data_IF_170580342642
#
_entry.id   IF_170580342642
#
_cell.length_a   1.000
_cell.length_b   1.000
_cell.length_c   1.000
_cell.angle_alpha   90.00
_cell.angle_beta   90.00
_cell.angle_gamma   90.00
#
_symmetry.space_group_name_H-M   'P 1'
#
loop_
_entity.id
_entity.type
_entity.pdbx_description
1 polymer ?
#
# COMPACT_ATOMS: atom_id res chain seq x y z
N UNK A 1 -15.75 -13.75 -16.15
CA UNK A 1 -14.37 -12.84 -16.39
C UNK A 1 -15.25 -11.26 -16.49
N UNK A 2 -15.33 -10.44 -15.43
CA UNK A 2 -15.94 -9.18 -15.54
C UNK A 2 -15.18 -7.98 -16.76
N UNK A 3 -15.93 -7.14 -17.12
CA UNK A 3 -15.49 -6.47 -18.15
C UNK A 3 -14.57 -4.81 -17.57
N UNK A 4 -14.65 -5.27 -16.00
CA UNK A 4 -14.21 -4.13 -15.28
C UNK A 4 -13.16 -4.68 -14.47
N UNK A 5 -11.70 -3.79 -13.62
CA UNK A 5 -10.90 -4.64 -12.66
C UNK A 5 -10.42 -3.59 -11.74
N UNK A 6 -10.58 -4.08 -10.68
CA UNK A 6 -10.51 -2.89 -9.06
C UNK A 6 -8.92 -4.11 -8.84
N UNK A 7 -7.90 -2.91 -8.66
CA UNK A 7 -6.87 -3.23 -8.61
C UNK A 7 -6.20 -1.91 -7.33
N UNK A 8 -5.82 -2.85 -6.21
CA UNK A 8 -5.67 -1.97 -4.83
C UNK A 8 -4.69 -2.30 -4.41
N UNK A 9 -3.58 -1.56 -3.38
CA UNK A 9 -2.94 -1.64 -2.45
C UNK A 9 -3.22 -2.14 -1.51
N UNK A 10 -2.37 -3.30 -0.31
CA UNK A 10 -2.78 -3.70 0.36
C UNK A 10 -2.56 -2.80 1.67
N UNK A 11 -1.57 -2.21 2.55
CA UNK A 11 -1.70 -1.20 3.45
C UNK A 11 -2.09 0.41 3.64
N UNK A 12 -2.87 0.69 3.85
CA UNK A 12 -3.77 1.54 3.93
C UNK A 12 -5.20 1.45 2.90
N UNK A 13 -5.53 0.90 2.08
CA UNK A 13 -6.69 1.01 1.31
C UNK A 13 -7.30 -0.14 2.02
N UNK A 14 -6.63 -1.53 2.76
CA UNK A 14 -7.20 -2.76 3.16
C UNK A 14 -6.69 -2.91 4.92
N UNK A 15 -5.81 -2.44 5.26
CA UNK A 15 -5.36 -2.76 6.48
C UNK A 15 -5.10 -1.25 7.09
N UNK A 16 -4.51 -2.00 8.23
CA UNK A 16 -4.18 -0.57 9.22
C UNK A 16 -2.55 -0.60 9.27
N UNK A 17 -2.02 -2.03 8.82
CA UNK A 17 -0.69 -2.49 9.62
C UNK A 17 0.41 -1.24 8.56
N UNK A 18 1.69 -1.81 8.88
CA UNK A 18 2.74 -1.75 8.08
C UNK A 18 3.53 -3.22 8.56
N UNK A 19 3.07 -4.09 8.25
CA UNK A 19 3.13 -5.32 8.51
C UNK A 19 5.36 -5.42 8.90
N UNK A 20 5.99 -4.68 8.06
CA UNK A 20 7.33 -5.14 8.14
C UNK A 20 8.09 -4.23 9.36
N UNK A 21 7.42 -3.26 9.82
CA UNK A 21 7.48 -2.16 10.25
C UNK A 21 7.59 -3.07 11.69
N UNK A 22 5.99 -3.55 11.86
CA UNK A 22 5.72 -4.50 13.34
C UNK A 22 6.33 -5.50 13.30
N UNK A 23 7.10 -6.31 12.15
CA UNK A 23 7.69 -7.47 12.43
C UNK A 23 9.69 -6.99 13.16
N UNK A 24 9.76 -5.38 12.54
CA UNK A 24 10.97 -5.17 12.94
C UNK A 24 10.88 -4.37 14.28
N UNK A 25 9.54 -4.00 14.78
CA UNK A 25 9.17 -3.67 16.21
C UNK A 25 9.03 -5.15 17.01
N UNK A 26 8.69 -5.70 16.80
CA UNK A 26 8.64 -7.34 17.68
C UNK A 26 9.67 -7.99 17.82
N UNK A 27 10.58 -8.07 16.70
CA UNK A 27 11.44 -8.89 16.76
C UNK A 27 13.04 -8.34 16.67
N UNK A 28 12.89 -7.47 16.39
CA UNK A 28 14.68 -6.61 16.65
C UNK A 28 14.89 -5.76 17.78
N UNK A 29 15.35 -5.23 18.67
CA UNK A 29 16.00 -4.45 19.44
C UNK A 29 15.63 -3.34 18.67
N UNK A 30 15.48 -2.11 19.35
CA UNK A 30 15.25 -1.19 19.00
C UNK A 30 14.43 -0.49 17.04
N UNK A 31 14.15 -1.88 16.98
CA UNK A 31 13.56 -2.10 15.51
C UNK A 31 12.61 -1.18 14.62
N UNK A 32 11.67 -0.58 15.55
CA UNK A 32 11.03 0.63 15.46
C UNK A 32 11.84 1.72 14.80
N UNK A 33 12.18 2.15 15.65
CA UNK A 33 13.58 3.47 15.00
C UNK A 33 14.50 2.69 13.74
N UNK A 34 15.15 1.42 13.70
CA UNK A 34 16.11 0.89 12.57
C UNK A 34 14.96 0.73 11.18
N UNK A 35 14.17 0.64 11.21
CA UNK A 35 12.79 0.41 10.77
C UNK A 35 12.66 2.10 9.82
N UNK A 36 12.48 2.72 10.35
CA UNK A 36 12.00 4.57 10.33
C UNK A 36 13.16 4.83 9.59
N UNK A 37 14.46 4.52 10.28
CA UNK A 37 15.57 5.33 9.73
C UNK A 37 15.66 4.75 8.45
N UNK A 38 15.89 3.58 7.72
CA UNK A 38 15.80 2.65 6.85
C UNK A 38 14.56 3.28 5.90
N UNK A 39 13.82 3.29 6.37
CA UNK A 39 12.21 3.90 5.46
C UNK A 39 12.52 5.43 4.64
N UNK A 40 13.17 6.31 5.78
CA UNK A 40 13.50 7.68 5.21
C UNK A 40 14.30 7.58 4.02
N UNK A 41 15.43 6.63 4.48
CA UNK A 41 16.86 6.29 3.36
C UNK A 41 16.07 6.36 2.61
N UNK A 42 15.40 5.03 2.12
CA UNK A 42 14.42 4.50 0.61
C UNK A 42 13.81 5.73 0.04
N UNK A 43 13.25 6.41 0.82
CA UNK A 43 12.52 7.25 0.23
C UNK A 43 13.59 8.45 -0.13
N UNK A 44 14.37 8.42 0.37
CA UNK A 44 15.58 9.75 -0.03
C UNK A 44 16.27 9.43 -1.49
N UNK A 45 16.43 7.73 -1.53
CA UNK A 45 17.56 7.04 -2.44
C UNK A 45 16.10 7.40 -3.61
N UNK A 46 14.77 7.52 -3.71
CA UNK A 46 14.37 7.22 -4.56
C UNK A 46 13.78 8.36 -5.14
N UNK A 47 13.33 9.95 -3.96
CA UNK A 47 12.68 11.05 -4.19
C UNK A 47 13.81 12.01 -4.34
N UNK A 48 14.65 12.10 -4.30
CA UNK A 48 15.56 13.13 -3.77
C UNK A 48 16.97 12.68 -4.88
N UNK A 49 17.88 11.40 -4.35
CA UNK A 49 18.78 11.11 -5.58
C UNK A 49 18.42 10.66 -6.57
N UNK A 50 17.17 9.88 -7.01
CA UNK A 50 16.88 8.99 -8.16
C UNK A 50 17.47 8.32 -8.82
N UNK A 51 18.09 7.40 -7.92
CA UNK A 51 18.97 5.98 -8.29
C UNK A 51 18.29 5.36 -9.27
N UNK A 52 19.36 4.83 -10.30
CA UNK A 52 18.80 4.74 -11.46
C UNK A 52 18.28 2.65 -11.13
N UNK A 53 17.14 2.72 -11.48
CA UNK A 53 17.21 1.20 -11.21
C UNK A 53 16.80 0.91 -9.80
N UNK A 54 16.85 1.77 -8.75
CA UNK A 54 16.10 1.73 -7.67
C UNK A 54 14.03 1.91 -8.03
N UNK A 55 14.21 1.09 -6.65
CA UNK A 55 12.30 1.25 -6.22
C UNK A 55 11.93 1.58 -5.24
N UNK A 56 10.99 2.31 -5.27
CA UNK A 56 10.31 2.72 -3.91
C UNK A 56 9.80 1.26 -3.02
N UNK A 57 10.20 0.83 -1.21
CA UNK A 57 9.82 0.01 -1.08
C UNK A 57 10.85 -0.72 -0.95
N UNK A 58 12.29 -0.60 -1.22
CA UNK A 58 13.32 -1.81 -0.95
C UNK A 58 13.66 -1.11 0.52
N UNK A 59 13.41 -0.83 1.57
CA UNK A 59 13.05 -1.00 3.00
C UNK A 59 12.73 -2.49 3.05
N UNK A 60 12.39 -2.81 2.77
CA UNK A 60 12.05 -4.64 2.14
C UNK A 60 13.59 -5.47 2.30
N UNK A 61 14.30 -5.32 1.47
CA UNK A 61 14.93 -5.65 1.10
C UNK A 61 16.39 -5.08 1.96
N UNK A 62 16.91 -3.86 2.28
CA UNK A 62 17.44 -3.01 3.07
C UNK A 62 17.21 -4.47 4.86
N UNK A 63 16.27 -4.76 5.10
CA UNK A 63 16.08 -5.25 6.69
C UNK A 63 16.45 -6.78 6.35
N UNK A 64 16.34 -7.30 5.50
CA UNK A 64 16.60 -8.53 5.70
C UNK A 64 18.12 -9.54 5.90
N UNK A 65 19.19 -8.67 5.89
CA UNK A 65 20.03 -8.71 6.79
C UNK A 65 20.14 -8.64 8.44
N UNK A 66 19.22 -8.06 8.74
CA UNK A 66 19.04 -7.80 10.24
C UNK A 66 17.93 -8.79 10.79
N UNK A 67 16.79 -9.27 9.92
CA UNK A 67 16.10 -10.83 10.15
C UNK A 67 17.23 -11.38 10.39
N UNK A 68 17.76 -11.86 9.97
CA UNK A 68 18.75 -12.88 9.64
C UNK A 68 19.81 -12.99 11.14
N UNK A 69 20.46 -11.50 11.41
CA UNK A 69 20.71 -11.29 12.52
C UNK A 69 20.34 -11.80 13.46
N UNK A 70 18.58 -11.68 13.41
CA UNK A 70 18.03 -11.81 14.90
C UNK A 70 17.49 -13.34 15.01
N UNK A 71 18.00 -14.21 13.57
CA UNK A 71 17.29 -15.59 13.26
C UNK A 71 15.97 -15.88 13.07
N UNK A 72 15.24 -14.91 12.50
CA UNK A 72 13.99 -15.13 11.72
C UNK A 72 13.76 -16.05 10.71
N UNK A 73 12.39 -16.72 10.88
CA UNK A 73 12.26 -17.60 9.86
C UNK A 73 10.92 -17.64 9.37
N UNK A 74 10.85 -18.48 8.24
CA UNK A 74 8.95 -17.99 7.49
C UNK A 74 8.46 -18.31 8.42
N UNK A 75 8.69 -19.11 9.42
CA UNK A 75 7.35 -19.91 10.06
C UNK A 75 7.32 -18.42 11.13
N UNK A 76 8.22 -17.94 11.59
CA UNK A 76 7.55 -16.62 12.80
C UNK A 76 7.22 -15.64 12.00
N UNK A 77 7.69 -15.44 10.85
CA UNK A 77 7.07 -14.45 9.77
C UNK A 77 5.74 -14.82 9.45
N UNK A 78 5.11 -16.37 9.01
CA UNK A 78 3.92 -16.13 8.80
C UNK A 78 2.87 -16.51 10.56
N UNK A 79 3.31 -16.82 11.58
CA UNK A 79 3.00 -16.88 12.96
C UNK A 79 2.57 -15.60 13.14
N UNK A 80 3.66 -14.41 13.59
CA UNK A 80 3.12 -13.08 13.57
C UNK A 80 2.17 -12.50 12.78
N UNK A 81 2.32 -12.90 11.42
CA UNK A 81 1.16 -12.04 10.26
C UNK A 81 -0.12 -12.38 10.34
N UNK A 82 -0.63 -13.82 11.02
CA UNK A 82 -1.88 -13.91 11.46
C UNK A 82 -2.22 -13.83 12.33
N UNK A 83 -1.68 -13.24 13.32
CA UNK A 83 -1.73 -13.25 14.58
C UNK A 83 -2.21 -10.73 14.86
N UNK A 84 -1.52 -10.60 13.52
CA UNK A 84 -1.53 -8.95 13.66
C UNK A 84 -2.50 -8.83 12.27
N UNK A 85 -3.50 -8.97 11.91
CA UNK A 85 -4.44 -8.28 11.16
C UNK A 85 -4.99 -7.25 11.63
N UNK A 86 -4.80 -6.00 11.01
CA UNK A 86 -5.67 -4.97 11.64
C UNK A 86 -6.48 -4.27 9.87
N UNK A 87 -7.43 -4.70 9.95
CA UNK A 87 -8.37 -3.93 8.72
C UNK A 87 -9.04 -2.74 8.90
N UNK A 88 -9.41 -2.48 7.91
CA UNK A 88 -9.67 -1.24 7.83
C UNK A 88 -10.89 -1.53 7.95
N UNK A 89 -11.36 -0.60 8.60
CA UNK A 89 -13.32 -0.98 8.75
C UNK A 89 -14.13 -1.26 7.65
N UNK A 90 -14.93 -2.07 7.20
CA UNK A 90 -15.41 -2.72 6.27
C UNK A 90 -14.63 -3.15 4.65
N UNK A 91 -13.23 -3.30 5.17
CA UNK A 91 -12.78 -3.92 4.29
C UNK A 91 -12.58 -5.25 3.43
N UNK A 92 -13.57 -5.99 4.59
CA UNK A 92 -13.55 -7.39 4.05
C UNK A 92 -14.98 -7.37 3.79
N UNK A 93 -15.96 -6.21 3.64
CA UNK A 93 -17.25 -6.43 2.67
C UNK A 93 -17.02 -5.94 1.47
N UNK A 94 -15.60 -4.73 1.02
CA UNK A 94 -15.42 -4.52 0.20
C UNK A 94 -15.12 -5.17 -0.90
N UNK A 95 -13.79 -5.84 -0.62
CA UNK A 95 -13.43 -7.31 -0.99
C UNK A 95 -14.34 -8.21 -1.58
N UNK A 96 -15.66 -8.57 -0.77
CA UNK A 96 -16.26 -9.31 -1.05
C UNK A 96 -17.66 -8.98 -2.03
N UNK A 97 -18.11 -7.97 -1.36
CA UNK A 97 -18.64 -7.61 -3.02
C UNK A 97 -17.93 -7.27 -4.42
N UNK A 98 -16.17 -6.98 -4.37
CA UNK A 98 -15.84 -6.42 -5.92
C UNK A 98 -15.51 -7.50 -6.57
N UNK A 99 -14.98 -9.34 -5.62
CA UNK A 99 -15.05 -10.16 -6.23
C UNK A 99 -16.56 -10.57 -7.20
N UNK A 100 -17.69 -9.80 -6.80
CA UNK A 100 -19.28 -10.43 -7.07
C UNK A 100 -19.19 -9.63 -8.46
N UNK A 101 -18.38 -8.33 -8.88
CA UNK A 101 -18.57 -7.22 -9.63
C UNK A 101 -17.58 -7.02 -10.35
N UNK A 102 -16.23 -7.27 -10.44
CA UNK A 102 -14.98 -6.56 -10.79
C UNK A 102 -14.24 -8.09 -10.38
N UNK A 103 -13.26 -7.68 -11.76
CA UNK A 103 -12.18 -8.67 -11.50
C UNK A 103 -11.42 -8.14 -10.50
N UNK A 104 -10.55 -8.88 -9.46
CA UNK A 104 -10.02 -7.99 -8.69
C UNK A 104 -8.65 -8.44 -8.36
N UNK A 105 -8.09 -7.82 -7.59
CA UNK A 105 -6.04 -7.98 -7.66
C UNK A 105 -6.12 -7.21 -6.36
N UNK A 106 -4.70 -7.48 -5.27
CA UNK A 106 -4.28 -6.98 -4.62
C UNK A 106 -2.75 -7.09 -4.62
N UNK A 107 -2.12 -5.83 -5.07
CA UNK A 107 -0.81 -5.63 -5.40
C UNK A 107 -0.11 -4.65 -4.45
N UNK A 108 0.91 -5.55 -3.56
CA UNK A 108 1.34 -4.79 -2.50
C UNK A 108 2.54 -5.09 -2.65
N UNK A 109 3.43 -4.02 -1.38
CA UNK A 109 5.06 -4.45 -1.60
C UNK A 109 5.11 -5.04 -0.13
N UNK A 110 4.06 -5.76 0.50
CA UNK A 110 4.38 -6.31 2.14
C UNK A 110 4.93 -7.67 1.47
N UNK A 111 5.78 -8.58 2.31
CA UNK A 111 6.43 -9.85 2.20
C UNK A 111 5.00 -11.05 2.19
N UNK A 112 5.02 -12.36 1.07
CA UNK A 112 4.34 -13.06 0.78
C UNK A 112 3.67 -13.69 2.16
N UNK A 113 4.35 -14.01 2.80
CA UNK A 113 3.68 -14.73 4.56
C UNK A 113 2.32 -13.56 4.59
N UNK A 114 2.57 -12.22 5.02
CA UNK A 114 1.45 -11.83 5.35
C UNK A 114 0.31 -11.48 4.32
N UNK A 115 1.02 -11.10 2.96
CA UNK A 115 -0.17 -11.42 1.92
C UNK A 115 -0.93 -12.78 1.91
N UNK A 116 -0.40 -14.22 2.22
CA UNK A 116 -1.71 -15.04 2.49
C UNK A 116 -1.98 -15.31 3.78
N UNK A 117 -1.46 -14.78 5.02
CA UNK A 117 -2.12 -14.60 5.90
C UNK A 117 -3.65 -13.58 5.79
N UNK A 118 -3.15 -12.35 5.20
CA UNK A 118 -4.50 -11.36 4.99
C UNK A 118 -5.40 -12.56 4.19
N UNK A 119 -5.06 -12.68 2.39
CA UNK A 119 -5.84 -13.73 2.20
C UNK A 119 -6.80 -14.44 2.88
N UNK A 120 -6.49 -15.36 3.81
CA UNK A 120 -6.74 -16.04 4.39
C UNK A 120 -8.06 -15.49 5.23
N UNK A 121 -7.69 -14.44 5.57
CA UNK A 121 -8.43 -13.43 6.44
C UNK A 121 -9.56 -12.62 5.80
N UNK A 122 -9.50 -12.01 4.68
CA UNK A 122 -10.28 -11.57 4.41
C UNK A 122 -10.64 -12.63 3.08
N UNK A 123 -10.97 -13.96 3.18
CA UNK A 123 -11.70 -14.74 2.19
C UNK A 123 -11.52 -14.22 1.21
N UNK A 124 -10.35 -13.77 0.43
CA UNK A 124 -9.69 -13.64 -1.05
C UNK A 124 -9.00 -14.45 -1.56
N UNK A 125 -9.19 -14.62 -2.75
CA UNK A 125 -8.17 -15.68 -3.58
C UNK A 125 -6.89 -15.22 -3.73
N UNK A 126 -5.62 -16.18 -2.84
CA UNK A 126 -4.65 -15.72 -3.03
C UNK A 126 -3.78 -15.66 -4.09
N UNK A 127 -4.15 -16.26 -5.81
CA UNK A 127 -3.78 -16.22 -6.58
C UNK A 127 -3.92 -14.74 -7.31
N UNK A 128 -4.97 -14.29 -7.09
CA UNK A 128 -5.40 -12.99 -7.20
C UNK A 128 -4.53 -11.69 -6.62
N UNK A 129 -3.19 -12.35 -6.08
CA UNK A 129 -2.23 -11.33 -5.27
C UNK A 129 -0.88 -11.12 -5.88
N UNK A 130 -0.36 -10.38 -6.10
CA UNK A 130 1.16 -9.62 -6.02
C UNK A 130 1.70 -9.08 -4.98
N UNK A 131 2.90 -9.78 -4.44
CA UNK A 131 3.30 -9.35 -3.35
C UNK A 131 5.19 -9.67 -3.47
N UNK A 132 5.59 -9.20 -2.45
CA UNK A 132 7.29 -8.94 -2.26
C UNK A 132 7.38 -10.68 -1.36
N UNK A 133 8.27 -11.27 -2.89
CA UNK A 133 8.23 -12.95 -2.66
C UNK A 133 9.86 -13.18 -1.73
N UNK A 134 9.52 -13.60 -0.53
CA UNK A 134 11.08 -13.56 -0.31
C UNK A 134 10.85 -14.94 1.00
N UNK A 135 11.98 -15.92 0.79
CA UNK A 135 12.12 -17.02 1.38
C UNK A 135 13.72 -16.99 2.76
N UNK A 136 12.99 -16.86 4.00
CA UNK A 136 14.24 -15.99 4.72
C UNK A 136 14.77 -17.16 5.71
N UNK A 137 14.09 -18.18 5.26
CA UNK A 137 15.12 -19.63 5.50
C UNK A 137 16.15 -19.80 4.37
N UNK A 138 16.40 -19.61 3.40
CA UNK A 138 17.30 -19.44 2.36
C UNK A 138 18.62 -18.35 2.24
N UNK A 139 18.45 -17.66 3.57
CA UNK A 139 19.28 -16.26 3.57
C UNK A 139 20.30 -16.45 4.69
N UNK A 140 21.29 -16.25 4.87
CA UNK A 140 22.17 -17.03 5.77
C UNK A 140 23.46 -16.38 5.79
N UNK A 141 24.12 -16.09 7.05
CA UNK A 141 25.46 -15.29 7.44
C UNK A 141 26.39 -16.00 8.29
N UNK A 142 27.65 -15.84 7.61
CA UNK A 142 28.72 -16.55 8.42
C UNK A 142 29.13 -15.80 9.43
N UNK A 143 29.83 -15.93 10.68
CA UNK A 143 30.25 -15.57 12.34
C UNK A 143 30.53 -14.00 11.64
N UNK A 144 31.49 -13.89 10.74
CA UNK A 144 32.18 -12.72 10.65
C UNK A 144 30.77 -11.75 10.21
N UNK A 145 30.33 -12.08 9.43
CA UNK A 145 29.18 -11.09 8.41
C UNK A 145 28.48 -11.02 9.73
N UNK A 146 27.99 -12.46 10.23
CA UNK A 146 26.64 -11.88 11.76
C UNK A 146 27.13 -10.52 12.75
N UNK A 147 28.87 -10.69 12.99
CA UNK A 147 29.67 -9.48 13.58
C UNK A 147 29.62 -8.13 13.40
N UNK A 148 29.56 -8.34 11.62
CA UNK A 148 29.58 -7.07 10.94
C UNK A 148 28.60 -6.16 11.15
N UNK A 149 26.91 -7.43 10.34
CA UNK A 149 25.81 -6.64 10.98
C UNK A 149 25.14 -5.96 12.21
N UNK A 150 25.81 -6.57 13.15
CA UNK A 150 25.46 -6.04 14.24
C UNK A 150 25.66 -4.94 14.25
N UNK A 151 27.18 -4.83 14.26
CA UNK A 151 28.26 -3.38 14.04
C UNK A 151 27.15 -2.32 13.05
N UNK A 152 27.02 -2.98 12.36
CA UNK A 152 26.12 -1.88 11.49
C UNK A 152 25.26 -1.71 11.39
N UNK A 153 23.82 -2.59 12.20
CA UNK A 153 22.89 -1.70 13.18
C UNK A 153 22.88 -0.63 14.02
N UNK A 154 23.99 -0.89 14.72
CA UNK A 154 24.21 0.02 15.51
C UNK A 154 24.60 1.16 15.13
N UNK A 155 25.66 1.26 14.20
CA UNK A 155 26.04 2.71 13.43
C UNK A 155 24.80 3.31 12.82
N UNK A 156 23.83 2.56 12.08
CA UNK A 156 22.77 3.26 11.99
C UNK A 156 21.91 3.72 13.01
N UNK A 157 21.49 2.98 13.74
CA UNK A 157 20.87 3.71 14.94
C UNK A 157 21.85 5.14 16.06
N UNK A 158 22.88 4.77 15.99
CA UNK A 158 23.68 6.22 16.20
C UNK A 158 23.85 7.07 15.28
N UNK A 159 23.69 6.97 14.10
CA UNK A 159 23.87 8.09 13.06
C UNK A 159 23.02 7.60 12.16
N UNK A 160 21.60 7.99 12.49
CA UNK A 160 20.24 7.80 11.95
C UNK A 160 20.42 9.13 10.30
N UNK A 161 20.73 9.75 10.12
CA UNK A 161 20.73 10.76 9.03
C UNK A 161 22.24 10.71 8.18
N UNK A 162 22.97 9.90 8.41
CA UNK A 162 24.46 9.48 7.66
C UNK A 162 23.95 8.80 6.37
N UNK A 163 23.80 9.25 6.05
CA UNK A 163 23.28 8.50 4.18
C UNK A 163 24.73 8.22 3.33
N UNK A 164 25.75 8.60 3.74
CA UNK A 164 26.99 8.76 3.33
C UNK A 164 27.18 7.07 3.66
N UNK A 165 27.19 6.66 4.89
CA UNK A 165 27.26 5.55 6.12
C UNK A 165 26.57 4.76 5.35
N UNK A 166 25.64 4.58 4.83
CA UNK A 166 24.44 3.84 4.55
C UNK A 166 24.78 3.56 3.04
N UNK A 167 25.16 3.92 2.42
CA UNK A 167 25.41 3.84 0.99
C UNK A 167 27.02 2.99 1.21
N UNK A 168 28.07 2.90 2.74
CA UNK A 168 28.70 2.02 2.19
C UNK A 168 28.12 1.06 2.83
N UNK A 169 27.32 0.94 3.68
CA UNK A 169 26.90 -0.01 4.05
C UNK A 169 26.12 -1.19 3.01
N UNK A 170 25.14 -0.28 2.46
CA UNK A 170 24.16 -1.21 1.71
C UNK A 170 24.71 -1.77 0.03
N UNK A 171 25.57 -0.70 -0.03
CA UNK A 171 26.25 -0.74 -1.90
C UNK A 171 27.40 -1.12 -2.08
N UNK A 172 28.51 -0.92 -1.04
CA UNK A 172 29.67 -1.43 -0.89
C UNK A 172 29.95 -2.78 0.15
N UNK A 173 29.44 -2.67 1.40
CA UNK A 173 30.18 -3.87 2.31
C UNK A 173 29.20 -5.07 2.22
N UNK A 174 27.93 -4.91 2.18
CA UNK A 174 26.47 -6.16 1.77
C UNK A 174 26.88 -6.90 0.90
N UNK A 175 26.94 -6.24 -0.41
CA UNK A 175 27.61 -6.99 -1.02
C UNK A 175 28.29 -7.73 -1.47
N UNK A 176 29.66 -7.36 -0.72
CA UNK A 176 30.88 -8.79 -0.25
C UNK A 176 30.44 -9.78 0.34
N UNK A 177 28.99 -9.86 1.06
CA UNK A 177 29.08 -10.77 2.13
C UNK A 177 27.81 -12.16 0.93
N UNK A 178 27.86 -12.78 1.50
CA UNK A 178 27.50 -13.99 0.92
C UNK A 178 25.68 -14.21 0.82
N UNK A 179 25.18 -13.32 1.63
CA UNK A 179 24.07 -13.41 1.43
C UNK A 179 23.32 -12.33 0.57
N UNK A 180 24.27 -11.46 0.08
CA UNK A 180 23.74 -10.49 -1.33
C UNK A 180 23.41 -11.56 -2.53
N UNK A 181 23.85 -12.62 -2.46
CA UNK A 181 23.75 -13.18 -4.00
C UNK A 181 22.23 -14.04 -3.82
N UNK A 182 21.45 -14.09 -2.64
CA UNK A 182 20.13 -13.93 -2.30
C UNK A 182 19.38 -12.89 -2.41
N UNK A 183 19.29 -11.47 -1.75
CA UNK A 183 19.06 -10.65 -1.76
C UNK A 183 18.59 -9.62 -3.15
N UNK A 184 19.94 -9.78 -3.83
CA UNK A 184 19.80 -9.28 -5.56
C UNK A 184 18.99 -9.52 -6.45
N UNK A 185 18.48 -10.68 -5.83
CA UNK A 185 17.09 -11.38 -6.57
C UNK A 185 15.94 -11.34 -6.15
N UNK A 186 15.75 -10.57 -4.70
CA UNK A 186 14.14 -10.41 -4.72
C UNK A 186 13.74 -9.42 -5.49
N UNK A 187 13.00 -9.03 -6.17
CA UNK A 187 12.16 -8.02 -6.55
C UNK A 187 11.02 -7.67 -5.48
N UNK A 188 11.14 -6.57 -5.39
CA UNK A 188 10.52 -5.90 -4.41
C UNK A 188 9.12 -5.36 -5.41
N UNK A 189 7.85 -5.73 -5.21
CA UNK A 189 6.72 -5.26 -5.07
C UNK A 189 6.31 -3.64 -5.11
N UNK A 190 7.04 -2.34 -5.25
CA UNK A 190 6.71 -1.13 -4.69
C UNK A 190 7.17 -0.32 -6.06
N UNK A 191 6.50 1.15 -6.41
CA UNK A 191 6.55 1.79 -7.24
C UNK A 191 6.26 1.11 -8.74
N UNK A 192 7.59 1.53 -9.25
CA UNK A 192 7.72 0.49 -10.60
C UNK A 192 7.71 -1.28 -10.90
N UNK A 193 7.67 -1.60 -9.56
CA UNK A 193 7.43 -3.53 -9.48
C UNK A 193 5.85 -3.64 -9.28
N UNK A 194 4.88 -2.17 -8.70
CA UNK A 194 3.65 -2.60 -8.69
C UNK A 194 3.06 -2.20 -10.46
N UNK A 195 3.59 -1.26 -10.69
CA UNK A 195 3.07 -0.77 -12.29
C UNK A 195 3.32 -2.22 -13.23
N UNK A 196 4.46 -2.77 -12.93
CA UNK A 196 4.84 -3.84 -13.94
C UNK A 196 4.25 -5.47 -13.58
N UNK A 197 3.50 -5.45 -12.11
CA UNK A 197 2.78 -6.42 -11.63
C UNK A 197 1.10 -6.11 -11.98
N UNK A 198 1.04 -4.68 -12.34
CA UNK A 198 -0.26 -4.39 -13.03
C UNK A 198 -0.48 -4.74 -14.60
N UNK A 199 1.21 -4.24 -15.23
CA UNK A 199 1.35 -5.36 -16.72
C UNK A 199 1.01 -6.73 -16.81
N UNK A 200 1.63 -7.29 -15.57
CA UNK A 200 1.41 -9.06 -16.08
C UNK A 200 -0.38 -9.11 -15.74
N UNK A 201 -1.05 -8.64 -14.81
CA UNK A 201 -2.64 -8.34 -15.00
C UNK A 201 -3.12 -8.36 -16.27
N UNK A 202 -2.84 -7.29 -17.10
CA UNK A 202 -3.69 -6.58 -18.22
C UNK A 202 -3.51 -8.00 -19.32
N UNK A 203 -1.72 -8.35 -19.63
CA UNK A 203 -1.25 -9.25 -20.19
C UNK A 203 -2.38 -10.61 -20.47
N UNK A 204 -2.09 -10.97 -18.55
CA UNK A 204 -2.14 -12.86 -18.58
C UNK A 204 -4.46 -12.40 -18.64
N UNK A 205 -4.72 -11.43 -17.83
CA UNK A 205 -5.79 -11.83 -17.73
C UNK A 205 -7.08 -10.71 -19.23
N UNK A 206 -6.33 -9.76 -20.03
CA UNK A 206 -6.74 -9.73 -21.03
C UNK A 206 -7.67 -8.33 -20.37
N UNK A 207 -7.28 -7.47 -19.52
CA UNK A 207 -7.76 -6.06 -19.35
C UNK A 207 -7.78 -5.13 -20.32
N UNK A 208 -8.90 -4.51 -20.18
CA UNK A 208 -8.62 -3.09 -21.06
C UNK A 208 -8.34 -2.61 -19.64
N UNK A 209 -7.27 -1.40 -19.99
CA UNK A 209 -6.84 -0.95 -19.38
C UNK A 209 -7.41 0.42 -18.56
N UNK A 210 -8.28 0.65 -19.60
CA UNK A 210 -9.43 1.93 -19.55
C UNK A 210 -10.63 1.44 -18.57
N UNK A 211 -10.68 0.21 -18.52
CA UNK A 211 -11.44 -0.21 -17.42
C UNK A 211 -11.00 -0.46 -15.96
N UNK A 212 -9.89 -0.21 -15.57
CA UNK A 212 -9.16 -0.35 -14.47
C UNK A 212 -9.12 0.97 -13.40
N UNK A 213 -9.42 0.21 -12.42
CA UNK A 213 -9.94 0.97 -11.44
C UNK A 213 -8.21 1.11 -10.04
N UNK A 214 -7.50 1.89 -9.97
CA UNK A 214 -6.59 1.79 -8.67
C UNK A 214 -6.43 2.24 -7.52
N UNK A 215 -6.14 2.02 -6.63
CA UNK A 215 -6.51 2.36 -5.46
C UNK A 215 -4.91 2.28 -4.25
N UNK A 216 -4.29 3.29 -3.91
CA UNK A 216 -2.98 3.37 -3.09
C UNK A 216 -3.23 4.60 -2.52
N UNK A 217 -2.47 4.27 -1.39
CA UNK A 217 -1.80 5.90 -0.12
C UNK A 217 -0.47 5.98 0.19
N UNK A 218 0.27 5.53 -0.18
CA UNK A 218 1.93 5.71 0.14
C UNK A 218 3.33 6.11 -1.73
N UNK A 219 4.23 6.49 -1.26
CA UNK A 219 5.21 6.53 -2.05
C UNK A 219 5.22 5.26 -3.04
N UNK A 220 5.29 4.14 -2.75
CA UNK A 220 5.00 2.81 -3.65
C UNK A 220 4.05 2.84 -4.80
N UNK A 221 2.76 3.62 -4.13
CA UNK A 221 1.58 3.62 -5.66
C UNK A 221 1.79 5.00 -6.51
N UNK A 222 2.78 6.02 -6.61
CA UNK A 222 2.92 7.08 -7.55
C UNK A 222 2.68 6.42 -8.86
N UNK A 223 3.63 5.27 -9.38
CA UNK A 223 3.85 5.09 -10.72
C UNK A 223 2.34 4.49 -11.24
N UNK A 224 1.59 3.18 -10.37
CA UNK A 224 0.54 2.41 -10.87
C UNK A 224 -0.73 3.84 -10.88
N UNK A 225 -1.12 4.63 -9.43
CA UNK A 225 -1.85 5.74 -9.96
C UNK A 225 -2.01 6.65 -10.98
N UNK A 226 -0.35 6.84 -11.63
CA UNK A 226 -0.15 7.51 -12.70
C UNK A 226 -0.43 6.82 -13.98
N UNK A 227 0.19 5.77 -13.80
CA UNK A 227 -0.11 4.72 -15.06
C UNK A 227 -1.72 4.45 -15.27
N UNK A 228 -2.83 4.42 -14.48
CA UNK A 228 -3.84 4.05 -14.30
C UNK A 228 -5.07 5.79 -14.77
N UNK A 229 -4.42 6.73 -14.36
CA UNK A 229 -4.93 7.86 -14.35
C UNK A 229 -4.45 8.70 -16.11
N UNK A 230 -3.40 7.78 -16.57
CA UNK A 230 -2.60 8.93 -18.05
C UNK A 230 -3.34 7.63 -18.82
N UNK A 231 -3.46 6.42 -18.47
CA UNK A 231 -4.11 5.52 -19.86
C UNK A 231 -6.08 5.81 -19.33
N UNK A 232 -6.55 6.64 -19.10
CA UNK A 232 -7.99 7.24 -18.56
C UNK A 232 -8.84 5.64 -17.96
N UNK A 233 -7.98 4.86 -16.83
CA UNK A 233 -8.67 4.36 -15.47
C UNK A 233 -9.25 5.58 -14.63
N UNK A 234 -9.15 4.82 -13.78
CA UNK A 234 -9.52 5.59 -12.30
C UNK A 234 -8.37 5.39 -11.62
N UNK A 235 -8.01 6.79 -11.06
CA UNK A 235 -6.94 6.49 -9.66
C UNK A 235 -7.21 7.15 -8.75
N UNK A 236 -7.39 6.73 -7.42
CA UNK A 236 -7.81 6.92 -6.07
C UNK A 236 -6.59 7.35 -5.58
N UNK A 237 -6.49 7.65 -4.20
CA UNK A 237 -5.36 7.77 -3.58
C UNK A 237 -6.57 7.93 -1.91
N UNK A 238 -6.35 6.74 -1.13
CA UNK A 238 -7.10 6.48 0.23
C UNK A 238 -6.30 7.03 1.50
N UNK A 239 -6.96 7.79 1.73
CA UNK A 239 -5.68 8.40 3.29
C UNK A 239 -4.54 8.61 2.61
N UNK A 240 -4.07 9.10 1.84
CA UNK A 240 -2.74 8.80 1.57
C UNK A 240 -1.75 10.09 1.92
N UNK A 241 -0.79 10.53 1.88
CA UNK A 241 0.30 11.22 2.19
C UNK A 241 0.48 12.08 0.67
N UNK A 242 1.17 12.75 0.83
CA UNK A 242 1.78 14.10 -0.90
C UNK A 242 2.13 13.04 -2.04
N UNK A 243 2.85 12.01 -1.58
CA UNK A 243 3.03 11.39 -2.85
C UNK A 243 1.95 10.69 -3.88
N UNK A 244 0.70 9.73 -3.40
CA UNK A 244 0.02 9.71 -4.10
C UNK A 244 -1.16 10.61 -4.39
N UNK A 245 -1.64 11.80 -3.69
CA UNK A 245 -2.10 12.71 -3.86
C UNK A 245 -1.47 13.85 -4.97
N UNK A 246 -0.48 13.92 -4.94
CA UNK A 246 0.35 14.56 -6.22
C UNK A 246 -0.07 13.66 -7.95
N UNK A 247 -0.36 12.63 -7.93
CA UNK A 247 -0.48 12.19 -9.19
C UNK A 247 -1.88 11.15 -9.22
N UNK A 248 -2.39 11.11 -8.31
CA UNK A 248 -3.99 10.68 -8.41
C UNK A 248 -4.63 11.49 -8.61
N UNK A 249 -6.03 10.73 -9.51
CA UNK A 249 -7.56 12.17 -9.75
C UNK A 249 -8.15 12.01 -8.95
N UNK A 250 -8.42 11.02 -7.98
CA UNK A 250 -9.40 10.80 -7.10
C UNK A 250 -9.05 10.74 -5.48
N UNK A 251 -9.17 11.48 -4.78
CA UNK A 251 -9.06 11.62 -3.15
C UNK A 251 -9.89 11.01 -2.40
N UNK A 252 -9.81 10.13 -1.63
CA UNK A 252 -11.07 9.63 -0.43
C UNK A 252 -10.12 9.70 0.89
N UNK A 253 -11.17 10.12 2.00
CA UNK A 253 -10.72 10.44 3.24
C UNK A 253 -11.85 9.52 3.77
N UNK A 254 -11.42 8.83 4.79
CA UNK A 254 -12.30 7.78 5.06
C UNK A 254 -11.95 7.32 6.37
N UNK A 255 -12.54 6.75 7.32
CA UNK A 255 -11.76 5.87 8.66
C UNK A 255 -12.66 4.21 8.00
N UNK A 256 -13.49 4.13 6.73
CA UNK A 256 -13.79 2.85 6.36
C UNK A 256 -14.01 2.88 4.71
N UNK A 257 -13.85 1.54 4.37
CA UNK A 257 -13.64 1.31 3.19
C UNK A 257 -14.82 1.22 2.15
N UNK A 258 -16.03 1.27 3.46
CA UNK A 258 -17.34 1.63 2.46
C UNK A 258 -17.34 2.64 1.85
N UNK A 259 -16.70 3.49 1.59
CA UNK A 259 -16.70 4.84 0.80
C UNK A 259 -16.25 4.83 -0.41
N UNK A 260 -14.93 3.52 -0.54
CA UNK A 260 -14.44 2.67 -1.95
C UNK A 260 -15.27 2.27 -2.14
N UNK A 261 -16.41 1.44 -1.93
CA UNK A 261 -17.24 0.66 -2.03
C UNK A 261 -18.52 1.48 -2.74
N UNK A 262 -18.83 2.26 -2.41
CA UNK A 262 -19.56 3.18 -3.48
C UNK A 262 -18.90 3.84 -4.87
N UNK A 263 -17.96 4.54 -4.50
CA UNK A 263 -17.44 4.69 -5.84
C UNK A 263 -16.94 3.09 -6.83
N UNK A 264 -16.61 1.84 -6.37
CA UNK A 264 -16.54 0.51 -6.82
C UNK A 264 -18.02 0.48 -7.31
N UNK A 265 -18.60 0.70 -6.83
CA UNK A 265 -20.37 -0.27 -7.50
C UNK A 265 -20.41 0.90 -8.58
N UNK A 266 -20.13 2.15 -7.94
CA UNK A 266 -21.09 3.06 -9.73
C UNK A 266 -20.24 2.38 -10.37
N UNK A 267 -18.72 2.75 -10.41
CA UNK A 267 -18.13 2.26 -11.25
C UNK A 267 -18.51 0.61 -12.28
N UNK A 268 -18.67 -0.27 -11.57
CA UNK A 268 -18.81 -1.53 -12.41
C UNK A 268 -20.13 -1.39 -12.85
N UNK A 269 -21.23 -0.63 -12.43
CA UNK A 269 -22.23 -0.35 -13.85
C UNK A 269 -22.23 0.86 -14.15
N UNK A 270 -21.69 1.62 -14.38
CA UNK A 270 -21.36 2.55 -15.10
C UNK A 270 -19.87 2.96 -15.93
N UNK A 271 -19.21 4.16 -16.39
CA UNK A 271 -18.22 4.34 -16.31
C UNK A 271 -17.28 5.74 -15.68
N UNK A 272 -15.95 5.86 -15.85
CA UNK A 272 -15.48 7.19 -15.41
C UNK A 272 -15.81 7.95 -15.29
N UNK A 273 -16.59 8.88 -16.14
CA UNK A 273 -17.19 9.83 -16.38
C UNK A 273 -18.45 9.97 -15.23
N UNK A 274 -19.24 8.73 -15.48
CA UNK A 274 -20.68 8.75 -14.23
C UNK A 274 -20.13 8.62 -12.81
N UNK A 275 -18.83 8.30 -12.56
CA UNK A 275 -17.91 8.40 -11.47
C UNK A 275 -17.75 9.83 -11.17
N UNK A 276 -16.85 10.68 -11.74
CA UNK A 276 -16.74 12.00 -11.53
C UNK A 276 -17.85 13.09 -11.54
N UNK A 277 -19.30 12.30 -12.81
CA UNK A 277 -20.13 13.70 -12.19
C UNK A 277 -20.96 12.75 -10.59
N UNK A 278 -20.82 12.14 -10.12
CA UNK A 278 -21.66 11.87 -8.59
C UNK A 278 -20.82 12.03 -7.99
N UNK A 279 -19.16 12.75 -7.81
CA UNK A 279 -18.46 13.09 -6.85
C UNK A 279 -18.59 14.23 -7.02
N UNK A 280 -18.76 14.96 -8.27
CA UNK A 280 -18.89 16.29 -8.29
C UNK A 280 -20.48 16.78 -7.68
N UNK A 281 -21.80 15.89 -7.81
CA UNK A 281 -22.80 15.87 -7.04
C UNK A 281 -22.69 15.57 -5.81
N UNK A 282 -21.58 14.74 -4.87
CA UNK A 282 -21.64 14.56 -4.07
C UNK A 282 -21.69 15.89 -3.31
N UNK A 283 -20.31 16.41 -3.66
CA UNK A 283 -19.91 17.42 -2.80
C UNK A 283 -21.17 18.72 -2.76
N UNK A 284 -22.27 19.12 -3.15
CA UNK A 284 -23.10 20.02 -3.81
C UNK A 284 -24.40 19.64 -3.53
N UNK A 285 -24.29 18.51 -2.93
CA UNK A 285 -25.75 17.72 -2.48
C UNK A 285 -26.04 18.06 -1.11
N UNK A 286 -27.51 18.31 -0.62
CA UNK A 286 -27.88 18.28 0.89
C UNK A 286 -28.58 16.71 1.06
N UNK A 287 -28.67 15.98 0.36
CA UNK A 287 -29.77 14.52 -0.09
C UNK A 287 -28.50 13.44 -0.61
N UNK A 288 -28.19 12.80 0.24
CA UNK A 288 -27.48 11.98 -0.37
C UNK A 288 -28.13 10.98 -0.33
N UNK A 289 -29.18 10.43 0.20
CA UNK A 289 -29.68 9.26 0.18
C UNK A 289 -30.05 9.06 -1.26
N UNK A 290 -31.14 10.43 -1.62
CA UNK A 290 -31.54 10.73 -2.78
C UNK A 290 -30.16 10.30 -3.71
N UNK A 291 -29.35 10.70 -3.71
CA UNK A 291 -28.30 10.76 -4.82
C UNK A 291 -27.71 9.35 -5.07
N UNK A 292 -27.79 8.15 -4.13
CA UNK A 292 -27.06 7.06 -3.76
C UNK A 292 -28.43 6.55 -4.86
N UNK A 293 -29.77 6.84 -4.63
CA UNK A 293 -30.99 6.30 -5.32
C UNK A 293 -30.64 6.65 -6.91
N UNK A 294 -30.24 7.82 -7.10
CA UNK A 294 -30.21 8.45 -8.95
C UNK A 294 -29.09 7.52 -8.89
N UNK A 295 -28.11 6.92 -8.78
CA UNK A 295 -26.56 6.31 -9.13
C UNK A 295 -27.21 4.69 -9.20
N UNK A 296 -28.53 4.57 -8.74
CA UNK A 296 -28.47 2.67 -8.28
C UNK A 296 -27.24 2.10 -7.31
N UNK A 297 -27.01 2.94 -6.55
CA UNK A 297 -26.02 2.45 -5.30
C UNK A 297 -26.90 1.45 -4.56
N UNK A 298 -25.60 -0.02 -5.00
CA UNK A 298 -26.22 -0.91 -3.86
C UNK A 298 -26.73 -0.76 -2.70
N UNK A 299 -27.81 -1.47 -2.58
CA UNK A 299 -28.38 -0.96 -1.55
C UNK A 299 -27.64 -1.82 0.27
N UNK A 300 -27.02 -2.96 -0.28
CA UNK A 300 -26.52 -3.13 1.03
C UNK A 300 -25.03 -2.18 1.02
N UNK A 301 -24.67 -1.72 0.35
CA UNK A 301 -23.43 -0.48 0.28
C UNK A 301 -24.08 0.67 0.65
N UNK A 302 -25.39 1.06 0.46
CA UNK A 302 -26.30 2.07 1.08
C UNK A 302 -26.39 2.16 2.57
N UNK A 303 -27.14 0.79 3.23
CA UNK A 303 -27.27 0.80 4.14
C UNK A 303 -26.16 1.13 5.26
N UNK A 304 -25.32 0.20 4.50
CA UNK A 304 -24.09 0.05 5.64
C UNK A 304 -22.79 1.72 5.09
N UNK A 305 -23.26 2.48 4.28
CA UNK A 305 -22.89 3.57 4.18
C UNK A 305 -23.60 4.86 5.53
N UNK A 306 -25.09 4.93 5.54
CA UNK A 306 -25.42 5.34 6.59
C UNK A 306 -25.47 4.74 8.00
N UNK A 307 -25.00 3.66 8.26
CA UNK A 307 -24.52 3.43 9.40
C UNK A 307 -23.72 3.38 9.80
N UNK A 308 -22.80 4.12 8.86
CA UNK A 308 -20.90 4.61 9.29
C UNK A 308 -21.17 5.94 9.51
N UNK A 309 -21.89 6.61 8.48
CA UNK A 309 -21.60 7.80 8.76
C UNK A 309 -22.96 8.54 9.01
N UNK A 310 -22.83 9.63 10.06
CA UNK A 310 -24.05 10.49 9.93
C UNK A 310 -23.29 11.59 9.12
N UNK A 311 -24.49 12.53 9.15
CA UNK A 311 -25.03 13.31 7.98
C UNK A 311 -23.29 14.66 8.14
N UNK A 312 -23.34 14.92 9.27
CA UNK A 312 -22.24 16.31 9.73
C UNK A 312 -21.09 15.36 9.54
N UNK A 313 -20.74 14.33 9.16
CA UNK A 313 -19.41 13.37 9.40
C UNK A 313 -19.26 12.55 8.15
N UNK A 314 -19.72 12.98 6.90
CA UNK A 314 -19.66 12.33 5.83
C UNK A 314 -18.22 12.43 5.63
N UNK A 315 -17.19 11.41 4.53
CA UNK A 315 -16.36 10.82 4.41
C UNK A 315 -16.16 12.02 2.87
N UNK A 316 -14.26 12.50 3.13
CA UNK A 316 -14.28 12.86 1.61
C UNK A 316 -14.08 12.68 0.49
N UNK A 317 -14.75 12.59 -0.33
CA UNK A 317 -14.80 12.44 -1.58
C UNK A 317 -14.27 13.30 -2.89
N UNK A 318 -13.34 13.64 -3.26
CA UNK A 318 -13.01 14.81 -3.86
C UNK A 318 -12.31 14.53 -5.19
N UNK A 319 -12.55 15.03 -6.50
CA UNK A 319 -11.57 15.60 -7.61
C UNK A 319 -10.61 15.95 -7.35
N UNK A 320 -8.82 15.76 -7.45
CA UNK A 320 -7.98 16.54 -6.69
C UNK A 320 -7.75 17.55 -7.83
N UNK A 321 -7.60 18.52 -7.44
CA UNK A 321 -7.41 20.14 -8.29
C UNK A 321 -6.31 20.80 -7.13
N UNK A 322 -5.53 21.69 -8.17
CA UNK A 322 -4.31 22.65 -7.50
C UNK A 322 -5.33 23.48 -6.58
N UNK A 323 -6.07 23.87 -6.22
CA UNK A 323 -7.30 25.10 -5.79
C UNK A 323 -7.40 23.97 -3.97
N UNK A 324 -7.73 22.47 -4.19
CA UNK A 324 -8.04 21.97 -2.93
C UNK A 324 -7.43 21.22 -2.44
N UNK A 325 -5.78 20.54 -3.16
CA UNK A 325 -4.42 19.83 -2.94
C UNK A 325 -4.16 19.78 -1.54
N UNK A 326 -3.84 21.31 -0.72
CA UNK A 326 -3.40 21.43 0.23
C UNK A 326 -4.65 20.87 1.41
N UNK A 327 -6.26 21.17 1.32
CA UNK A 327 -7.23 21.07 2.42
C UNK A 327 -7.15 19.71 2.29
N UNK A 328 -6.94 19.17 0.87
CA UNK A 328 -7.22 17.35 1.11
C UNK A 328 -6.14 16.91 1.38
N UNK A 329 -4.95 17.06 1.75
CA UNK A 329 -3.78 16.98 1.75
C UNK A 329 -3.56 16.69 3.52
N UNK A 330 -4.14 17.80 4.12
CA UNK A 330 -4.09 17.89 5.45
C UNK A 330 -5.02 17.34 6.01
N UNK A 331 -6.17 16.98 5.73
CA UNK A 331 -6.89 16.21 6.58
C UNK A 331 -6.91 14.44 6.07
N UNK A 332 -6.36 14.40 4.89
CA UNK A 332 -5.76 12.77 4.27
C UNK A 332 -4.69 12.48 5.25
N UNK A 333 -3.95 13.28 5.49
CA UNK A 333 -2.75 13.16 6.45
C UNK A 333 -3.31 12.88 8.25
N UNK A 334 -3.77 13.59 8.59
CA UNK A 334 -4.60 13.16 9.83
C UNK A 334 -5.74 12.25 9.77
N UNK A 335 -6.36 12.18 8.86
CA UNK A 335 -7.18 11.04 8.95
C UNK A 335 -6.15 9.51 8.83
N UNK A 336 -4.74 9.57 8.10
CA UNK A 336 -4.02 8.46 8.27
C UNK A 336 -3.31 8.29 9.55
N UNK A 337 -2.92 9.20 9.98
CA UNK A 337 -2.48 9.19 11.56
C UNK A 337 -3.88 8.61 12.62
N UNK A 338 -4.68 9.09 12.69
CA UNK A 338 -5.69 8.92 13.57
C UNK A 338 -5.84 7.48 13.36
N UNK A 339 -6.17 6.83 12.16
CA UNK A 339 -6.75 5.65 11.68
C UNK A 339 -5.46 4.89 12.66
N UNK A 340 -4.17 4.67 11.84
CA UNK A 340 -2.59 3.86 11.64
C UNK A 340 -1.60 3.83 12.84
N UNK A 341 -2.14 5.17 13.52
CA UNK A 341 -1.38 5.81 14.75
C UNK A 341 -0.20 6.55 14.45
N UNK A 342 0.79 7.91 14.90
CA UNK A 342 1.59 8.38 14.15
C UNK A 342 2.82 7.69 14.05
N UNK A 343 2.86 6.45 14.47
CA UNK A 343 4.22 5.77 13.87
C UNK A 343 3.93 5.01 12.69
N UNK A 344 3.01 4.75 12.26
CA UNK A 344 2.72 3.72 11.00
C UNK A 344 2.23 5.20 9.71
N UNK A 345 1.75 5.74 10.85
CA UNK A 345 0.72 6.84 9.40
C UNK A 345 1.63 7.51 8.97
N UNK A 346 2.82 8.02 9.51
CA UNK A 346 4.32 8.91 9.27
C UNK A 346 5.14 7.94 8.20
N UNK A 347 4.79 6.98 7.84
CA UNK A 347 5.53 6.20 6.53
C UNK A 347 5.48 7.11 5.58
N UNK A 348 6.11 6.31 4.54
CA UNK A 348 6.55 6.22 3.34
C UNK A 348 5.78 7.16 2.57
#
# INVERSE_FOLDING_TARGET
MFEKSFITDCEGPLTLNDNAFELCEHFIDDGDKLFKILSLYDDYLVDIVKEEGYKAGNTLKLLLPFFVLEKLTNDDLIDFSKNHIYAVRDSKFLLKYLKETMNTYIVSTSYGQYIEALSNYMEFPFENTYYTKVDVDALSLNEDELTKISQFKVQILENPEDYELFDEIFFSEIPKMGIYETIKKIDVIGGLGKKLAIDDIIENDKIDIKQMLYIGDSITDVEPLAFARDNNGISISFNGNEYPLKVAEIAIVSPSAITTAVIANIYANTDKSKVLQFINEYNSNDDLEKLFKDYEVNQDINDKFFEVFDKDEYPIIKIITQENYGEILNKSVDMRNNIRGDDIGGLG
#
